data_IF_991990483803
#
_entry.id   IF_991990483803
#
_cell.length_a   1.000
_cell.length_b   1.000
_cell.length_c   1.000
_cell.angle_alpha   90.00
_cell.angle_beta   90.00
_cell.angle_gamma   90.00
#
_symmetry.space_group_name_H-M   'P 1'
#
loop_
_entity.id
_entity.type
_entity.pdbx_description
1 polymer ?
#
# COMPACT_ATOMS: atom_id res chain seq x y z
N UNK A 1 39.43 37.63 -15.09
CA UNK A 1 39.13 35.85 -15.35
C UNK A 1 37.87 35.59 -15.50
N UNK A 2 37.13 35.76 -16.12
CA UNK A 2 35.46 34.65 -16.57
C UNK A 2 36.23 33.34 -15.85
N UNK A 3 35.17 32.93 -15.06
CA UNK A 3 34.98 31.64 -14.64
C UNK A 3 33.68 31.18 -15.31
N UNK A 4 33.60 30.21 -16.28
CA UNK A 4 32.94 29.45 -17.03
C UNK A 4 31.83 29.07 -16.20
N UNK A 5 30.58 29.18 -16.24
CA UNK A 5 29.81 28.43 -15.45
C UNK A 5 29.84 26.63 -16.26
N UNK A 6 29.30 25.63 -15.67
CA UNK A 6 28.96 24.45 -16.34
C UNK A 6 27.45 24.01 -16.67
N UNK A 7 27.46 23.64 -17.81
CA UNK A 7 26.46 23.69 -18.53
C UNK A 7 25.38 22.31 -18.09
N UNK A 8 23.84 22.10 -17.48
CA UNK A 8 23.21 21.22 -16.93
C UNK A 8 23.08 20.21 -17.99
N UNK A 9 23.09 18.93 -17.54
CA UNK A 9 23.14 17.78 -18.34
C UNK A 9 21.61 17.91 -19.08
N UNK A 10 21.04 17.60 -20.05
CA UNK A 10 20.06 17.60 -20.58
C UNK A 10 19.23 15.92 -20.34
N UNK A 11 18.04 16.27 -20.68
CA UNK A 11 16.85 14.87 -20.35
C UNK A 11 17.00 13.76 -21.01
N UNK A 12 17.47 12.52 -20.62
CA UNK A 12 17.61 11.57 -21.75
C UNK A 12 16.44 11.08 -22.40
N UNK A 13 16.09 11.49 -23.62
CA UNK A 13 15.41 11.34 -24.37
C UNK A 13 15.10 9.70 -24.18
N UNK A 14 13.72 8.57 -24.07
CA UNK A 14 13.46 8.06 -24.63
C UNK A 14 13.92 7.21 -25.96
N UNK A 15 14.15 5.77 -26.61
CA UNK A 15 14.35 5.94 -27.96
C UNK A 15 13.00 5.47 -28.06
N UNK A 16 12.34 6.02 -30.10
CA UNK A 16 11.64 6.41 -30.52
C UNK A 16 10.91 5.10 -30.57
N UNK A 17 9.36 4.71 -30.61
CA UNK A 17 8.67 3.59 -30.54
C UNK A 17 8.93 3.63 -32.17
N UNK A 18 9.09 2.03 -32.38
CA UNK A 18 8.93 0.79 -34.01
C UNK A 18 7.85 1.14 -33.82
N UNK A 19 7.35 2.02 -35.03
CA UNK A 19 5.98 1.90 -36.16
C UNK A 19 6.40 0.91 -36.66
N UNK A 20 5.91 -0.63 -36.55
CA UNK A 20 4.73 -1.36 -37.65
C UNK A 20 3.41 -2.10 -37.28
N UNK A 21 2.77 -1.55 -38.23
CA UNK A 21 1.47 -1.46 -38.58
C UNK A 21 1.21 -3.18 -39.23
N UNK A 22 0.08 -3.77 -38.67
CA UNK A 22 -0.26 -5.09 -39.08
C UNK A 22 -0.55 -6.41 -38.59
N UNK A 23 -0.62 -6.71 -38.07
CA UNK A 23 -1.51 -7.46 -37.82
C UNK A 23 -2.50 -7.84 -36.27
N UNK A 24 -3.59 -7.98 -36.24
CA UNK A 24 -4.72 -7.78 -35.41
C UNK A 24 -4.39 -8.51 -34.49
N UNK A 25 -3.30 -8.72 -33.22
CA UNK A 25 -2.78 -9.61 -31.72
C UNK A 25 -4.15 -9.09 -31.11
N UNK A 26 -5.36 -9.89 -31.48
CA UNK A 26 -6.55 -10.65 -30.12
C UNK A 26 -6.01 -10.11 -29.20
N UNK A 27 -7.03 -8.91 -27.91
CA UNK A 27 -6.42 -9.06 -26.75
C UNK A 27 -6.42 -10.31 -26.20
N UNK A 28 -5.07 -10.44 -25.51
CA UNK A 28 -5.31 -11.76 -24.92
C UNK A 28 -6.65 -11.84 -24.42
N UNK A 29 -6.79 -13.18 -24.30
CA UNK A 29 -8.38 -13.65 -23.96
C UNK A 29 -8.50 -13.54 -22.56
N UNK A 30 -8.73 -12.08 -21.90
CA UNK A 30 -9.20 -12.31 -20.45
C UNK A 30 -8.87 -13.33 -19.73
N UNK A 31 -7.72 -13.39 -18.95
CA UNK A 31 -7.61 -14.29 -17.88
C UNK A 31 -8.75 -14.07 -16.99
N UNK A 32 -9.12 -15.31 -17.36
CA UNK A 32 -10.78 -16.02 -16.55
C UNK A 32 -10.33 -15.35 -15.41
N UNK A 33 -10.93 -14.92 -14.81
CA UNK A 33 -11.03 -14.11 -13.39
C UNK A 33 -10.88 -15.21 -12.69
N UNK A 34 -10.09 -15.82 -11.98
CA UNK A 34 -10.00 -16.91 -11.43
C UNK A 34 -10.16 -17.07 -10.11
N UNK A 35 -11.13 -18.09 -9.28
CA UNK A 35 -11.32 -17.96 -7.72
C UNK A 35 -9.85 -18.58 -7.32
N UNK A 36 -9.11 -17.24 -6.54
CA UNK A 36 -8.16 -17.98 -6.49
C UNK A 36 -7.62 -19.59 -5.78
N UNK A 37 -9.01 -19.40 -4.59
CA UNK A 37 -9.20 -19.86 -3.49
C UNK A 37 -9.63 -21.48 -3.40
N UNK A 38 -10.04 -21.84 -5.00
CA UNK A 38 -9.94 -22.59 -5.48
C UNK A 38 -9.28 -23.65 -6.69
N UNK A 39 -7.88 -23.30 -6.58
CA UNK A 39 -7.34 -23.82 -7.87
C UNK A 39 -6.53 -24.68 -7.52
N UNK A 40 -6.57 -25.97 -7.37
CA UNK A 40 -5.57 -27.07 -7.07
C UNK A 40 -4.28 -26.85 -7.10
N UNK A 41 -3.54 -25.77 -8.03
CA UNK A 41 -2.22 -25.74 -8.62
C UNK A 41 -1.95 -24.35 -9.14
N UNK A 42 -0.93 -23.59 -8.81
CA UNK A 42 -1.36 -22.36 -9.28
C UNK A 42 -0.83 -22.39 -11.02
N UNK A 43 -1.62 -21.34 -11.86
CA UNK A 43 -1.83 -20.98 -13.05
C UNK A 43 -0.40 -20.62 -13.56
N UNK A 44 0.23 -20.90 -14.48
CA UNK A 44 0.99 -20.37 -15.03
C UNK A 44 1.75 -19.09 -15.49
N UNK A 45 0.77 -17.95 -15.46
CA UNK A 45 0.82 -16.61 -15.54
C UNK A 45 1.14 -16.02 -14.02
N UNK A 46 0.85 -16.59 -12.76
CA UNK A 46 1.03 -17.04 -11.40
C UNK A 46 2.70 -17.24 -11.09
N UNK A 47 3.17 -18.00 -12.11
CA UNK A 47 4.22 -18.47 -11.29
C UNK A 47 5.58 -17.78 -11.70
N UNK A 48 6.54 -17.12 -10.37
CA UNK A 48 7.96 -16.65 -10.72
C UNK A 48 8.62 -17.20 -10.86
N UNK A 49 9.42 -16.62 -11.85
CA UNK A 49 10.89 -17.78 -12.43
C UNK A 49 11.99 -17.83 -11.32
N UNK A 50 12.27 -18.74 -11.14
CA UNK A 50 13.41 -19.25 -10.11
C UNK A 50 14.58 -18.22 -9.76
N UNK A 51 14.63 -17.87 -11.38
CA UNK A 51 15.80 -17.13 -11.58
C UNK A 51 15.97 -15.55 -10.78
N UNK A 52 14.50 -15.03 -10.22
CA UNK A 52 15.03 -13.69 -9.47
C UNK A 52 15.13 -14.53 -8.41
N UNK A 53 16.50 -14.62 -7.93
CA UNK A 53 17.41 -15.09 -6.68
C UNK A 53 16.48 -13.93 -5.31
N UNK A 54 15.65 -13.98 -5.10
CA UNK A 54 15.62 -13.54 -4.01
C UNK A 54 16.25 -13.88 -2.23
N UNK A 55 17.40 -13.77 -2.24
CA UNK A 55 18.17 -13.96 -1.07
C UNK A 55 17.23 -13.46 0.62
N UNK A 56 16.86 -14.46 1.04
CA UNK A 56 15.86 -14.38 1.99
C UNK A 56 16.95 -14.90 3.42
N UNK A 57 16.50 -13.39 3.99
CA UNK A 57 17.29 -13.83 5.33
C UNK A 57 16.07 -14.71 6.21
N UNK A 58 17.22 -15.16 7.16
CA UNK A 58 15.80 -15.52 8.54
C UNK A 58 16.08 -14.57 9.52
N UNK A 59 16.90 -13.53 9.50
CA UNK A 59 16.77 -12.66 10.61
C UNK A 59 15.69 -11.55 9.73
N UNK A 60 15.06 -10.91 11.06
CA UNK A 60 14.14 -10.09 11.05
C UNK A 60 14.41 -8.60 11.00
N UNK A 61 13.78 -7.99 9.95
CA UNK A 61 14.51 -6.65 10.25
C UNK A 61 14.09 -5.98 11.18
N UNK A 62 15.46 -5.51 12.22
CA UNK A 62 14.98 -4.46 12.88
C UNK A 62 14.89 -2.90 12.97
N UNK A 63 13.31 -2.97 12.87
CA UNK A 63 12.16 -2.00 12.75
C UNK A 63 11.68 -1.36 14.11
N UNK A 64 12.12 0.07 14.48
CA UNK A 64 11.38 0.18 15.97
C UNK A 64 9.62 0.28 15.68
N UNK A 65 9.46 0.44 17.00
CA UNK A 65 7.88 0.65 17.22
C UNK A 65 8.33 2.07 17.96
N UNK A 66 7.61 2.66 17.13
CA UNK A 66 7.33 4.63 17.49
C UNK A 66 6.33 4.76 18.43
N UNK A 67 6.13 5.39 19.36
CA UNK A 67 4.65 5.56 20.22
C UNK A 67 4.72 6.98 19.81
N UNK A 68 3.91 7.11 18.94
CA UNK A 68 3.10 8.47 18.60
C UNK A 68 2.01 9.66 19.52
N UNK A 69 1.75 8.94 20.31
CA UNK A 69 0.91 8.75 21.50
C UNK A 69 2.03 10.51 22.17
N UNK A 70 3.67 10.38 21.92
CA UNK A 70 3.99 11.38 22.79
C UNK A 70 3.92 13.15 21.64
N UNK A 71 3.10 12.94 20.95
CA UNK A 71 2.85 14.27 20.05
C UNK A 71 1.88 14.70 20.65
N UNK A 72 0.25 13.90 21.85
CA UNK A 72 -0.37 14.43 22.39
C UNK A 72 -0.43 14.74 23.60
N UNK A 73 0.48 14.27 24.35
CA UNK A 73 1.09 13.89 25.35
C UNK A 73 1.83 14.98 26.28
N UNK A 74 1.96 15.54 25.17
CA UNK A 74 3.40 16.69 25.42
C UNK A 74 5.21 16.85 25.80
N UNK A 75 5.43 15.30 25.88
CA UNK A 75 6.22 14.88 25.69
C UNK A 75 7.44 15.02 25.08
N UNK A 76 8.21 15.76 25.65
CA UNK A 76 9.13 16.55 25.08
C UNK A 76 10.50 15.86 24.73
N UNK A 77 10.49 15.26 25.43
CA UNK A 77 11.81 13.89 25.60
C UNK A 77 11.68 12.63 24.83
N UNK A 78 10.10 12.05 24.76
CA UNK A 78 9.55 10.99 24.00
C UNK A 78 9.60 11.91 22.33
N UNK A 79 9.06 13.08 22.08
CA UNK A 79 8.86 13.24 20.87
C UNK A 79 10.73 12.99 20.29
N UNK A 80 11.61 13.52 21.05
CA UNK A 80 12.60 13.82 20.70
C UNK A 80 13.39 12.38 20.51
N UNK A 81 13.07 11.52 21.09
CA UNK A 81 13.70 10.00 20.73
C UNK A 81 12.86 8.89 19.61
N UNK A 82 11.32 9.47 19.53
CA UNK A 82 10.67 9.39 18.48
C UNK A 82 11.04 10.24 17.40
N UNK A 83 11.81 11.02 17.21
CA UNK A 83 12.18 11.63 16.22
C UNK A 83 12.99 11.05 15.50
N UNK A 84 14.16 10.67 16.55
CA UNK A 84 15.16 10.14 16.58
C UNK A 84 15.77 8.66 16.00
N UNK A 85 14.66 7.83 16.23
CA UNK A 85 13.91 6.07 15.63
C UNK A 85 13.78 6.01 14.50
N UNK A 86 12.47 7.42 14.14
CA UNK A 86 12.00 7.46 12.72
C UNK A 86 13.25 7.90 12.01
N UNK A 87 14.25 9.04 12.09
CA UNK A 87 15.27 9.49 10.79
C UNK A 87 16.53 8.05 11.11
N UNK A 88 16.56 7.34 12.00
CA UNK A 88 17.76 6.30 11.84
C UNK A 88 16.78 5.37 11.21
N UNK A 89 15.63 5.01 10.74
CA UNK A 89 14.84 3.90 10.45
C UNK A 89 14.84 4.35 8.57
N UNK A 90 14.33 5.24 8.74
CA UNK A 90 14.36 6.21 7.63
C UNK A 90 15.95 6.18 6.62
N UNK A 91 16.75 6.55 7.48
CA UNK A 91 17.99 6.66 6.42
C UNK A 91 18.92 5.00 6.08
N UNK A 92 17.68 3.96 7.16
CA UNK A 92 18.42 2.98 6.68
C UNK A 92 18.07 2.17 5.63
N UNK A 93 16.20 2.22 5.84
CA UNK A 93 15.37 1.18 5.01
C UNK A 93 14.39 1.74 4.60
N UNK A 94 13.70 2.34 5.74
CA UNK A 94 12.54 3.52 4.93
C UNK A 94 11.15 3.30 5.88
N UNK A 95 11.50 2.24 7.10
CA UNK A 95 10.49 1.43 7.42
C UNK A 95 10.45 1.49 9.35
N UNK A 96 8.77 1.77 9.72
CA UNK A 96 9.09 1.63 11.11
C UNK A 96 7.82 1.73 11.48
N UNK A 97 7.44 0.82 12.42
CA UNK A 97 6.22 0.69 13.40
C UNK A 97 5.40 2.03 14.61
N UNK A 98 4.52 2.37 14.45
CA UNK A 98 3.67 2.94 15.17
C UNK A 98 2.75 2.50 15.83
N UNK A 99 3.20 3.03 17.29
CA UNK A 99 1.82 2.73 18.43
C UNK A 99 1.57 3.82 19.25
N UNK A 100 0.35 3.66 19.96
CA UNK A 100 -0.03 4.94 20.06
C UNK A 100 -1.14 5.62 19.35
N UNK A 101 -1.15 5.38 18.45
CA UNK A 101 -1.94 6.06 17.01
C UNK A 101 -3.14 6.72 17.55
N UNK A 102 -4.04 6.56 18.25
CA UNK A 102 -5.26 6.75 18.51
C UNK A 102 -6.39 6.39 17.94
N UNK A 103 -5.93 5.20 16.54
CA UNK A 103 -6.86 4.66 15.97
C UNK A 103 -7.52 3.87 16.87
N UNK A 104 -8.98 3.65 16.87
CA UNK A 104 -9.63 2.96 17.90
C UNK A 104 -10.12 1.24 16.95
N UNK A 105 -9.47 0.61 18.30
CA UNK A 105 -9.01 -0.68 18.20
C UNK A 105 -10.44 -1.64 17.19
N UNK A 106 -11.40 -1.08 17.66
CA UNK A 106 -12.73 -1.54 17.30
C UNK A 106 -13.01 -1.34 15.75
N UNK A 107 -12.37 -0.18 15.39
CA UNK A 107 -12.99 0.55 13.74
C UNK A 107 -11.79 -0.22 13.00
N UNK A 108 -10.70 -0.48 13.63
CA UNK A 108 -9.67 -1.16 12.64
C UNK A 108 -9.77 -2.95 12.40
N UNK A 109 -10.09 -3.28 13.36
CA UNK A 109 -11.16 -4.40 13.25
C UNK A 109 -12.08 -4.56 12.91
N UNK A 110 -12.71 -3.60 12.39
CA UNK A 110 -14.14 -3.68 11.60
C UNK A 110 -13.82 -3.45 9.85
N UNK A 111 -12.92 -2.93 10.19
CA UNK A 111 -11.87 -2.51 8.60
C UNK A 111 -11.51 -3.73 7.88
N UNK A 112 -10.33 -4.58 8.64
CA UNK A 112 -10.03 -5.70 8.09
C UNK A 112 -10.99 -7.08 8.09
N UNK A 113 -12.28 -7.25 8.89
CA UNK A 113 -13.63 -8.15 8.98
C UNK A 113 -14.15 -7.54 7.64
N UNK A 114 -14.29 -6.63 7.23
CA UNK A 114 -15.07 -5.76 6.15
C UNK A 114 -14.21 -6.32 4.92
N UNK A 115 -12.95 -6.23 4.76
CA UNK A 115 -12.37 -6.70 3.84
C UNK A 115 -11.92 -7.97 3.34
N UNK A 116 -12.06 -9.18 4.63
CA UNK A 116 -12.33 -9.96 4.80
C UNK A 116 -13.74 -10.96 4.24
N UNK A 117 -14.46 -9.95 4.56
CA UNK A 117 -16.06 -10.45 4.36
C UNK A 117 -16.50 -10.19 2.82
N UNK A 118 -15.61 -9.18 2.02
CA UNK A 118 -15.95 -8.95 1.02
C UNK A 118 -14.96 -9.74 -0.01
N UNK A 119 -14.03 -10.55 0.38
CA UNK A 119 -13.48 -11.08 -0.53
C UNK A 119 -13.43 -12.47 -0.38
N UNK A 120 -14.44 -13.20 0.59
CA UNK A 120 -15.35 -14.48 1.09
C UNK A 120 -16.29 -13.90 -0.09
N UNK A 121 -16.77 -13.13 -0.63
CA UNK A 121 -17.81 -13.22 -1.49
C UNK A 121 -17.95 -14.07 -2.83
N UNK A 122 -19.08 -14.85 -3.06
CA UNK A 122 -18.95 -15.26 -4.88
C UNK A 122 -18.33 -14.20 -5.89
N UNK A 123 -17.59 -14.63 -6.51
CA UNK A 123 -16.90 -14.18 -7.69
C UNK A 123 -18.23 -12.64 -8.66
N UNK A 124 -19.25 -13.19 -8.90
CA UNK A 124 -20.08 -12.40 -9.38
C UNK A 124 -20.28 -11.21 -9.04
N UNK A 125 -20.06 -11.10 -7.23
CA UNK A 125 -20.74 -9.94 -6.68
C UNK A 125 -19.41 -9.38 -6.56
N UNK A 126 -18.36 -9.71 -6.25
CA UNK A 126 -16.81 -8.86 -6.48
C UNK A 126 -16.25 -8.16 -7.60
N UNK A 127 -17.41 -8.82 -8.47
CA UNK A 127 -17.11 -8.27 -9.89
C UNK A 127 -17.94 -7.23 -10.22
N UNK A 128 -19.34 -6.98 -9.62
CA UNK A 128 -19.58 -5.83 -9.66
C UNK A 128 -19.00 -4.20 -8.91
N UNK A 129 -17.73 -4.44 -8.19
CA UNK A 129 -16.87 -3.58 -8.33
C UNK A 129 -15.72 -3.38 -8.75
N UNK A 130 -15.89 -4.00 -10.11
CA UNK A 130 -14.57 -4.32 -11.11
C UNK A 130 -13.78 -2.74 -11.21
N UNK A 131 -12.67 -2.72 -11.09
CA UNK A 131 -12.00 -2.03 -11.46
C UNK A 131 -12.28 -1.14 -13.05
N UNK A 132 -12.76 -0.02 -13.08
CA UNK A 132 -12.87 0.58 -14.80
C UNK A 132 -11.46 1.18 -15.02
N UNK A 133 -10.96 0.84 -16.03
CA UNK A 133 -10.08 1.33 -16.94
C UNK A 133 -9.52 3.17 -16.68
N UNK A 134 -8.43 3.44 -16.83
CA UNK A 134 -8.30 4.62 -16.28
C UNK A 134 -8.49 5.04 -14.81
N UNK A 135 -8.75 4.28 -13.80
CA UNK A 135 -9.08 4.71 -12.69
C UNK A 135 -8.21 3.85 -11.48
N UNK A 136 -8.15 4.16 -10.47
CA UNK A 136 -7.71 3.25 -9.19
C UNK A 136 -8.75 3.01 -8.55
N UNK A 137 -9.83 3.07 -8.86
CA UNK A 137 -10.94 2.11 -8.03
C UNK A 137 -11.58 0.76 -8.27
N UNK A 138 -11.63 0.16 -7.64
CA UNK A 138 -12.01 -0.94 -7.68
C UNK A 138 -11.54 -2.29 -7.37
N UNK A 139 -12.45 -3.47 -7.63
CA UNK A 139 -12.11 -5.03 -7.78
C UNK A 139 -10.92 -5.63 -8.90
N UNK A 140 -9.76 -5.87 -8.79
CA UNK A 140 -8.75 -7.27 -9.01
C UNK A 140 -8.85 -8.01 -9.20
N UNK A 141 -8.54 -9.09 -10.02
CA UNK A 141 -7.83 -10.38 -9.11
C UNK A 141 -6.68 -10.18 -9.86
N UNK A 142 -5.33 -10.21 -9.34
CA UNK A 142 -4.00 -10.68 -9.44
C UNK A 142 -3.49 -9.37 -10.23
N UNK A 143 -3.95 -8.29 -10.51
CA UNK A 143 -3.78 -7.01 -11.32
C UNK A 143 -3.44 -7.41 -13.22
N UNK A 144 -4.53 -8.44 -13.23
CA UNK A 144 -4.11 -9.45 -14.80
C UNK A 144 -4.99 -8.35 -15.75
N UNK A 145 -4.99 -7.08 -15.56
CA UNK A 145 -5.39 -6.17 -16.44
C UNK A 145 -4.14 -5.25 -16.74
N UNK A 146 -3.23 -5.22 -15.68
CA UNK A 146 -1.79 -4.75 -16.19
C UNK A 146 -0.81 -5.88 -16.40
N UNK A 147 -0.63 -6.78 -16.27
CA UNK A 147 0.42 -7.57 -16.76
C UNK A 147 -0.12 -8.99 -17.05
N UNK A 148 0.56 -9.78 -17.87
CA UNK A 148 0.55 -10.94 -18.21
C UNK A 148 0.90 -12.07 -18.07
N UNK A 149 2.03 -12.06 -17.36
CA UNK A 149 3.05 -13.08 -16.96
C UNK A 149 3.24 -12.58 -15.35
N UNK A 150 4.21 -13.10 -14.27
CA UNK A 150 4.33 -12.55 -13.02
C UNK A 150 3.13 -12.05 -12.39
N UNK A 151 1.82 -12.62 -12.20
CA UNK A 151 0.41 -12.04 -11.93
C UNK A 151 1.50 -12.42 -10.25
N UNK A 152 0.16 -11.48 -9.62
CA UNK A 152 0.45 -11.97 -7.63
C UNK A 152 -0.62 -12.48 -7.40
N UNK A 153 0.12 -13.47 -6.58
CA UNK A 153 -0.98 -14.44 -5.75
C UNK A 153 -1.96 -13.36 -4.67
N UNK A 154 -2.80 -12.42 -5.78
CA UNK A 154 -4.08 -12.10 -4.51
C UNK A 154 -4.90 -11.07 -5.17
N UNK A 155 -5.79 -10.72 -4.16
CA UNK A 155 -6.90 -9.78 -5.18
C UNK A 155 -7.20 -8.91 -4.23
N UNK A 156 -7.44 -7.55 -4.89
CA UNK A 156 -7.31 -6.40 -4.21
C UNK A 156 -8.61 -5.41 -4.72
N UNK A 157 -8.90 -5.07 -3.64
CA UNK A 157 -10.16 -3.97 -3.59
C UNK A 157 -9.46 -2.57 -3.41
N UNK A 158 -9.85 -1.37 -3.95
CA UNK A 158 -9.14 -0.19 -4.05
C UNK A 158 -10.31 0.93 -3.93
N UNK A 159 -9.90 1.89 -3.25
CA UNK A 159 -10.69 3.07 -3.64
C UNK A 159 -10.44 4.29 -3.22
N UNK A 160 -10.84 5.76 -3.56
CA UNK A 160 -10.07 6.88 -3.05
C UNK A 160 -10.59 7.44 -2.04
N UNK A 161 -10.09 8.41 -1.36
CA UNK A 161 -10.64 9.00 -0.33
C UNK A 161 -9.64 10.66 -0.33
N UNK A 162 -10.85 11.74 -0.28
CA UNK A 162 -10.10 12.82 0.05
C UNK A 162 -11.59 13.83 0.58
N UNK A 163 -10.91 14.61 1.99
CA UNK A 163 -11.55 15.47 2.64
C UNK A 163 -12.67 16.61 1.50
N UNK A 164 -11.95 16.95 0.45
CA UNK A 164 -12.34 17.93 -0.20
C UNK A 164 -14.22 17.78 -0.79
N UNK A 165 -14.52 16.87 -0.36
CA UNK A 165 -15.92 16.80 -0.47
C UNK A 165 -17.10 17.07 0.70
N UNK A 166 -17.94 17.82 0.98
CA UNK A 166 -18.88 17.71 1.82
C UNK A 166 -19.65 16.38 1.83
N UNK A 167 -19.46 15.60 0.75
CA UNK A 167 -20.09 14.15 0.84
C UNK A 167 -19.31 13.14 1.29
N UNK A 168 -19.62 11.78 1.85
CA UNK A 168 -19.21 10.49 2.46
C UNK A 168 -18.56 9.80 1.35
N UNK A 169 -17.82 10.04 0.66
CA UNK A 169 -17.16 9.31 -1.03
C UNK A 169 -17.01 7.96 -1.07
N UNK A 170 -16.36 7.48 0.53
CA UNK A 170 -16.21 6.36 0.45
C UNK A 170 -17.41 5.61 0.54
N UNK A 171 -18.23 5.95 1.37
CA UNK A 171 -19.68 5.33 1.89
C UNK A 171 -20.71 5.27 0.42
N UNK A 172 -20.42 6.58 -0.13
CA UNK A 172 -21.16 6.42 -1.03
C UNK A 172 -20.55 5.87 -2.45
N UNK A 173 -19.54 4.91 -2.53
CA UNK A 173 -18.75 4.70 -3.19
C UNK A 173 -19.17 2.94 -3.18
N UNK A 174 -18.99 2.75 -1.78
CA UNK A 174 -19.70 1.64 -1.58
C UNK A 174 -21.18 1.15 -2.27
N UNK A 175 -21.57 1.85 -2.04
CA UNK A 175 -23.28 1.83 -1.47
C UNK A 175 -23.59 2.17 -3.84
N UNK A 176 -23.15 2.72 -4.01
CA UNK A 176 -23.46 3.23 -5.24
C UNK A 176 -22.59 1.96 -6.07
N UNK A 177 -21.63 1.52 -5.66
CA UNK A 177 -20.73 -0.29 -6.46
C UNK A 177 -21.50 -1.12 -6.12
N UNK A 178 -22.03 -1.58 -5.48
CA UNK A 178 -22.17 -2.53 -4.75
C UNK A 178 -23.29 -2.96 -3.85
N UNK A 179 -24.20 -1.76 -3.80
CA UNK A 179 -25.47 -1.42 -3.43
C UNK A 179 -26.13 -1.07 -2.30
N UNK A 180 -27.23 -0.72 -1.47
CA UNK A 180 -27.52 -0.33 -0.50
C UNK A 180 -26.93 -1.12 1.08
N UNK A 181 -26.77 -2.42 0.08
CA UNK A 181 -26.41 -3.44 1.59
C UNK A 181 -25.52 -3.21 1.96
N UNK A 182 -24.43 -2.50 1.27
CA UNK A 182 -22.62 -2.21 1.51
C UNK A 182 -22.63 -1.17 1.96
N UNK A 183 -23.56 -0.32 2.08
CA UNK A 183 -23.58 0.72 3.09
C UNK A 183 -23.18 0.69 4.60
N UNK A 184 -23.32 -0.47 5.15
CA UNK A 184 -22.88 -0.16 6.55
C UNK A 184 -21.11 -0.27 6.60
N UNK A 185 -20.53 -1.37 5.36
CA UNK A 185 -18.77 -1.39 5.04
C UNK A 185 -18.37 -0.10 4.77
N UNK A 186 -19.15 0.72 3.88
CA UNK A 186 -19.04 2.01 3.43
C UNK A 186 -18.72 2.60 4.94
N UNK A 187 -19.17 2.97 5.26
CA UNK A 187 -19.03 3.59 6.65
C UNK A 187 -18.05 3.45 7.40
N UNK A 188 -17.59 2.29 8.12
CA UNK A 188 -17.09 1.96 8.29
C UNK A 188 -15.56 2.15 8.04
N UNK A 189 -15.20 2.21 6.34
CA UNK A 189 -14.29 2.50 5.79
C UNK A 189 -14.42 3.92 5.47
N UNK A 190 -14.93 4.80 5.28
CA UNK A 190 -15.60 6.67 5.55
C UNK A 190 -14.70 6.61 6.80
N UNK A 191 -15.08 6.24 7.93
CA UNK A 191 -14.58 6.58 9.06
C UNK A 191 -13.24 6.17 9.42
N UNK A 192 -12.81 5.22 8.78
CA UNK A 192 -10.88 4.52 8.96
C UNK A 192 -10.60 5.20 8.40
N UNK A 193 -11.01 6.04 7.13
CA UNK A 193 -10.25 6.80 6.03
C UNK A 193 -9.74 8.11 6.20
N UNK A 194 -10.87 8.80 7.43
CA UNK A 194 -10.74 9.64 8.04
C UNK A 194 -9.50 9.71 8.92
N UNK A 195 -9.62 8.30 10.08
CA UNK A 195 -8.68 8.36 11.64
C UNK A 195 -7.16 7.90 10.46
N UNK A 196 -7.40 7.46 9.32
CA UNK A 196 -5.84 7.59 8.84
C UNK A 196 -5.35 8.75 8.17
N UNK A 197 -6.15 9.28 7.72
CA UNK A 197 -5.99 10.91 7.06
C UNK A 197 -5.25 11.46 8.01
N UNK A 198 -5.76 11.52 9.50
CA UNK A 198 -5.21 12.61 10.58
C UNK A 198 -4.12 12.01 10.44
N UNK A 199 -3.54 10.41 10.98
CA UNK A 199 -2.70 9.17 11.66
C UNK A 199 -1.58 9.59 10.51
N UNK A 200 -1.74 9.85 9.09
CA UNK A 200 -0.94 10.42 8.09
C UNK A 200 -0.63 11.69 8.40
N UNK A 201 -0.93 12.43 8.51
CA UNK A 201 -0.46 14.36 9.53
C UNK A 201 0.03 14.46 10.40
N UNK A 202 0.05 13.25 11.65
CA UNK A 202 0.40 12.93 12.31
C UNK A 202 2.03 12.29 12.03
N UNK A 203 2.14 11.38 11.75
CA UNK A 203 3.19 11.12 10.90
C UNK A 203 4.19 11.85 10.12
N UNK A 204 3.56 12.83 9.68
CA UNK A 204 4.45 13.89 8.69
C UNK A 204 5.31 14.68 9.65
N UNK A 205 4.09 15.03 10.29
CA UNK A 205 4.90 16.34 11.53
C UNK A 205 6.20 15.53 12.35
N UNK A 206 5.97 13.77 12.52
CA UNK A 206 7.38 13.66 13.20
C UNK A 206 8.46 13.45 12.02
N UNK A 207 7.68 13.21 10.77
CA UNK A 207 8.85 12.96 9.72
C UNK A 207 9.70 14.42 9.84
N UNK A 208 9.07 15.21 9.87
CA UNK A 208 9.67 16.69 9.59
C UNK A 208 10.67 17.21 10.44
N UNK A 209 10.16 16.65 12.16
CA UNK A 209 10.94 17.28 13.38
C UNK A 209 12.46 15.77 13.09
N UNK A 210 12.20 14.44 12.60
CA UNK A 210 13.02 13.77 12.67
C UNK A 210 14.16 14.65 10.92
N UNK A 211 13.39 15.72 10.86
CA UNK A 211 14.82 16.32 9.46
C UNK A 211 15.00 17.35 10.06
N UNK A 212 14.52 18.10 11.65
CA UNK A 212 15.02 19.40 11.86
C UNK A 212 14.21 20.41 10.89
N UNK A 213 13.25 19.91 10.54
CA UNK A 213 12.15 20.92 10.00
C UNK A 213 11.49 21.59 10.70
N UNK A 214 10.73 23.17 10.37
CA UNK A 214 10.04 23.55 11.47
C UNK A 214 8.43 23.14 11.65
N UNK A 215 8.32 22.72 13.11
CA UNK A 215 7.10 22.24 13.50
C UNK A 215 5.98 22.48 12.38
N UNK A 216 4.99 21.51 12.29
CA UNK A 216 3.55 22.21 11.26
C UNK A 216 3.76 21.88 9.71
N UNK A 217 5.05 22.29 9.30
CA UNK A 217 5.03 22.31 7.82
C UNK A 217 4.74 21.20 7.13
N UNK A 218 4.92 20.03 7.38
CA UNK A 218 4.70 19.53 6.90
C UNK A 218 3.07 18.82 6.46
N UNK A 219 2.80 19.08 8.06
CA UNK A 219 0.68 18.71 8.22
C UNK A 219 0.83 19.73 7.61
N UNK A 220 0.98 20.94 7.33
CA UNK A 220 0.38 22.07 5.96
C UNK A 220 0.65 21.47 4.60
N UNK A 221 1.73 20.91 4.01
CA UNK A 221 2.30 20.62 3.15
C UNK A 221 0.90 19.56 2.58
N UNK A 222 0.77 18.34 3.03
CA UNK A 222 0.09 17.30 3.40
C UNK A 222 -1.72 17.56 3.43
N UNK A 223 -1.87 18.74 3.84
CA UNK A 223 -3.38 18.74 4.47
C UNK A 223 -4.36 18.65 3.66
N UNK A 224 -4.51 19.48 2.25
CA UNK A 224 -5.13 18.54 1.02
C UNK A 224 -4.82 17.64 0.47
N UNK A 225 -4.15 16.23 0.87
CA UNK A 225 -3.55 15.22 -0.21
C UNK A 225 -4.52 14.34 -0.32
N UNK A 226 -5.12 13.61 -1.16
CA UNK A 226 -5.78 12.45 -0.88
C UNK A 226 -5.02 11.14 -0.99
N UNK A 227 -5.94 10.17 -0.32
CA UNK A 227 -4.85 8.42 -0.35
C UNK A 227 -5.92 7.89 -1.19
N UNK A 228 -4.85 6.43 -1.55
CA UNK A 228 -6.03 5.72 -2.18
C UNK A 228 -5.63 4.01 -0.82
N UNK A 229 -7.34 3.91 -0.57
CA UNK A 229 -7.20 2.83 0.33
C UNK A 229 -7.17 1.97 -0.63
N UNK A 230 -5.95 0.26 -0.06
CA UNK A 230 -5.70 -0.49 -1.03
C UNK A 230 -6.14 -1.98 0.12
N UNK A 231 -7.27 -2.94 -0.02
CA UNK A 231 -7.55 -3.94 0.73
C UNK A 231 -6.96 -5.28 -0.02
N UNK A 232 -5.53 -5.83 0.40
CA UNK A 232 -5.02 -6.72 -0.56
C UNK A 232 -5.51 -8.11 0.74
N UNK A 233 -6.00 -9.17 -0.14
CA UNK A 233 -6.59 -10.57 0.12
C UNK A 233 -5.42 -11.43 -0.45
N UNK A 234 -4.49 -11.88 -0.01
CA UNK A 234 -3.98 -13.18 -0.03
C UNK A 234 -4.18 -14.47 0.43
N UNK A 235 -5.30 -15.08 -0.80
CA UNK A 235 -5.26 -16.48 -0.86
C UNK A 235 -4.76 -17.55 -0.42
N UNK A 236 -4.36 -18.81 0.73
CA UNK A 236 -4.11 -20.18 0.86
C UNK A 236 -3.18 -20.18 -0.69
N UNK A 237 -2.09 -20.45 -1.20
CA UNK A 237 -1.66 -21.12 -1.94
C UNK A 237 -0.94 -22.59 -1.81
N UNK A 238 -0.80 -22.92 -3.18
CA UNK A 238 -0.85 -24.93 -3.14
C UNK A 238 0.53 -24.99 -3.53
N UNK A 239 1.29 -24.01 -3.97
CA UNK A 239 2.73 -23.88 -4.02
C UNK A 239 3.54 -22.65 -3.98
N UNK A 240 3.75 -22.26 -3.03
CA UNK A 240 3.63 -20.67 -2.18
C UNK A 240 5.26 -20.53 -2.53
N UNK A 241 6.37 -21.42 -2.46
CA UNK A 241 7.70 -20.86 -3.57
C UNK A 241 7.90 -20.53 -4.66
N UNK A 242 6.63 -21.09 -5.49
CA UNK A 242 6.58 -20.45 -6.99
C UNK A 242 5.95 -19.69 -7.43
N UNK A 243 5.59 -18.44 -6.24
CA UNK A 243 4.74 -16.81 -6.23
C UNK A 243 5.16 -16.53 -5.41
N UNK A 244 4.05 -14.92 -5.71
CA UNK A 244 4.22 -13.65 -4.32
C UNK A 244 3.26 -13.31 -4.64
N UNK A 245 2.76 -12.84 -3.30
CA UNK A 245 1.58 -12.22 -2.97
C UNK A 245 1.64 -11.26 -3.68
N UNK A 246 2.61 -9.96 -3.39
CA UNK A 246 3.06 -8.93 -4.59
C UNK A 246 4.84 -9.11 -4.34
N UNK A 247 5.08 -8.73 -5.69
CA UNK A 247 5.94 -8.44 -5.93
C UNK A 247 7.29 -7.46 -5.44
N UNK A 248 8.44 -7.44 -5.59
CA UNK A 248 9.23 -6.23 -5.20
C UNK A 248 9.12 -5.22 -6.12
N UNK A 249 8.81 -4.22 -5.03
CA UNK A 249 8.34 -2.55 -5.61
C UNK A 249 8.90 -1.33 -4.57
N UNK A 250 9.16 -0.04 -5.02
CA UNK A 250 8.77 0.41 -4.08
C UNK A 250 7.49 1.45 -4.50
N UNK A 251 6.99 2.25 -3.28
CA UNK A 251 5.73 3.23 -3.20
C UNK A 251 5.35 3.93 -4.09
N UNK A 252 4.96 4.17 -4.69
CA UNK A 252 4.95 5.72 -5.86
C UNK A 252 4.84 7.14 -4.93
N UNK A 253 3.82 6.79 -3.84
CA UNK A 253 2.99 7.39 -2.67
C UNK A 253 4.32 8.30 -2.17
N UNK A 254 4.00 9.49 -1.12
CA UNK A 254 4.77 9.80 -0.09
C UNK A 254 4.84 9.30 1.15
N UNK A 255 3.85 8.23 1.55
CA UNK A 255 3.72 7.92 2.52
C UNK A 255 2.53 6.39 2.85
N UNK A 256 3.17 5.08 3.06
CA UNK A 256 1.97 4.08 3.42
C UNK A 256 1.90 3.87 4.54
N UNK A 257 0.65 3.71 4.96
CA UNK A 257 0.32 3.26 6.21
C UNK A 257 -0.27 1.50 6.01
N UNK A 258 -0.01 0.49 7.19
CA UNK A 258 0.06 -0.68 6.57
C UNK A 258 -0.58 -1.19 7.86
N UNK A 259 -1.96 -1.62 7.84
CA UNK A 259 -2.60 -2.76 8.90
C UNK A 259 -2.29 -3.87 8.31
N UNK A 260 -2.30 -4.76 9.56
CA UNK A 260 -1.34 -6.05 9.03
C UNK A 260 -3.01 -6.94 9.30
N UNK A 261 -2.81 -8.37 9.34
CA UNK A 261 -3.37 -9.60 10.59
C UNK A 261 -2.40 -9.99 11.21
N UNK A 262 -2.15 -10.94 11.54
CA UNK A 262 -1.99 -11.86 12.49
C UNK A 262 -0.86 -12.97 11.40
N UNK A 263 -0.87 -12.89 10.25
CA UNK A 263 -0.29 -13.97 9.10
C UNK A 263 0.96 -13.47 9.08
N UNK A 264 0.97 -12.11 8.63
CA UNK A 264 2.42 -11.43 8.33
C UNK A 264 2.79 -11.41 6.73
N UNK A 265 3.88 -11.75 6.46
CA UNK A 265 4.23 -12.16 5.06
C UNK A 265 4.87 -10.87 3.80
N UNK A 266 4.79 -9.53 4.82
CA UNK A 266 6.07 -8.44 4.79
C UNK A 266 7.03 -8.61 4.33
N UNK A 267 8.06 -8.86 3.54
CA UNK A 267 9.63 -8.01 3.76
C UNK A 267 9.80 -6.89 2.95
N UNK A 268 10.99 -6.80 3.80
CA UNK A 268 11.54 -5.64 3.12
C UNK A 268 13.11 -5.60 2.89
N UNK A 269 13.45 -5.16 1.44
CA UNK A 269 15.09 -5.92 0.86
C UNK A 269 16.11 -4.61 1.99
N UNK A 270 16.62 -5.45 2.47
CA UNK A 270 17.79 -4.58 3.27
C UNK A 270 19.34 -4.80 2.68
N UNK A 271 20.67 -4.50 2.35
CA UNK A 271 21.89 -4.39 1.88
C UNK A 271 21.29 -6.12 0.96
N UNK A 272 20.52 -5.94 0.43
CA UNK A 272 20.68 -7.37 -0.97
C UNK A 272 19.65 -8.36 -0.27
N UNK A 273 19.43 -8.27 1.07
CA UNK A 273 18.85 -9.52 1.13
C UNK A 273 17.02 -8.85 1.69
N UNK A 274 16.17 -9.46 1.55
CA UNK A 274 15.08 -9.51 1.78
C UNK A 274 14.57 -9.92 3.49
N UNK A 275 14.48 -9.10 4.23
CA UNK A 275 14.36 -9.43 5.99
C UNK A 275 12.94 -9.20 5.75
N UNK A 276 11.78 -10.28 7.09
CA UNK A 276 10.46 -10.33 7.75
C UNK A 276 10.58 -9.37 7.97
N UNK A 277 8.99 -8.85 8.23
CA UNK A 277 8.54 -8.20 8.75
C UNK A 277 7.70 -8.80 9.79
N UNK A 278 7.61 -8.92 11.30
CA UNK A 278 6.76 -9.63 12.19
C UNK A 278 5.66 -8.70 12.80
N UNK A 279 4.79 -8.92 12.66
CA UNK A 279 3.07 -8.12 12.99
C UNK A 279 3.30 -7.61 14.60
N UNK A 280 3.55 -6.44 14.90
CA UNK A 280 3.36 -6.43 16.22
C UNK A 280 1.76 -5.51 16.54
N UNK A 281 0.95 -6.74 17.72
CA UNK A 281 -0.44 -6.11 18.10
C UNK A 281 -0.63 -4.97 18.30
N UNK A 282 -1.62 -3.68 17.66
CA UNK A 282 -2.11 -2.63 17.90
C UNK A 282 -0.76 -2.09 17.15
N UNK A 283 -0.29 -2.31 16.59
CA UNK A 283 0.85 -1.56 16.24
C UNK A 283 0.72 -1.11 13.87
N UNK A 284 1.12 -0.24 13.46
CA UNK A 284 0.79 -0.01 11.86
C UNK A 284 2.02 0.09 11.58
N UNK A 285 2.52 -0.72 10.46
CA UNK A 285 3.48 -0.52 9.74
C UNK A 285 3.77 0.92 9.02
N UNK A 286 4.75 1.69 8.58
CA UNK A 286 4.82 3.09 8.13
C UNK A 286 6.13 2.56 6.87
N UNK A 287 5.81 3.08 6.02
CA UNK A 287 7.08 3.34 5.25
C UNK A 287 6.71 4.33 4.07
N UNK A 288 8.61 5.11 3.40
CA UNK A 288 8.22 6.49 3.06
C UNK A 288 8.08 5.80 1.50
N UNK A 289 7.24 6.27 0.91
CA UNK A 289 7.73 6.36 -0.69
C UNK A 289 8.47 6.76 -1.27
N UNK A 290 8.45 7.05 -3.00
CA UNK A 290 9.15 7.69 -3.63
C UNK A 290 9.43 9.34 -3.89
N UNK A 291 7.84 10.10 -3.50
CA UNK A 291 7.57 11.24 -3.10
C UNK A 291 8.58 12.08 -2.13
#
# INVERSE_FOLDING_TARGET
MVAEHPTPPQPHQPPPMDSTAGSGIAAPAAAAVCDLRMEPKIPEPFVWPNGDARPASAAELDMPVVDVGVLRDGDAEGLRRAAAQVAAACATHGFFQVSGHGVDAALARAALDGASDFFRLPLAEKRRARRVPGTVSGYTSAHADRFASKLPWKETLSFGFHDRAAAPVVADYFSSTLGPDFAPMGRVYQKYCEEMKELSLTIMELLELSLGVERGYYREFFADSSSIMRCNYYPPCPEPERTLGTGPHCDPTALTILLQDDVGGLEVLVDGEWRPVSPVPGAMVINIGDT
#
